data_IF_920794638549
#
_entry.id   IF_920794638549
#
_cell.length_a   1.000
_cell.length_b   1.000
_cell.length_c   1.000
_cell.angle_alpha   90.00
_cell.angle_beta   90.00
_cell.angle_gamma   90.00
#
_symmetry.space_group_name_H-M   'P 1'
#
loop_
_entity.id
_entity.type
_entity.pdbx_description
1 polymer ?
#
# COMPACT_ATOMS: atom_id res chain seq x y z
N UNK A 1 -8.24 5.70 -13.50
CA UNK A 1 -8.36 4.73 -12.79
C UNK A 1 -7.09 6.10 -11.53
N UNK A 2 -5.84 6.21 -12.07
CA UNK A 2 -5.41 7.26 -11.45
C UNK A 2 -5.61 8.49 -10.67
N UNK A 3 -6.79 9.08 -11.56
CA UNK A 3 -7.01 10.39 -11.33
C UNK A 3 -8.01 10.37 -9.87
N UNK A 4 -9.01 9.64 -9.75
CA UNK A 4 -9.79 9.20 -8.91
C UNK A 4 -9.01 9.50 -7.74
N UNK A 5 -8.01 8.30 -7.43
CA UNK A 5 -7.20 8.38 -6.17
C UNK A 5 -6.28 9.56 -5.51
N UNK A 6 -5.71 10.23 -6.69
CA UNK A 6 -5.11 11.64 -6.43
C UNK A 6 -6.08 12.70 -5.52
N UNK A 7 -7.58 12.57 -6.02
CA UNK A 7 -8.66 13.45 -5.09
C UNK A 7 -8.79 12.69 -4.31
N UNK A 8 -9.04 11.84 -3.54
CA UNK A 8 -9.06 11.16 -2.12
C UNK A 8 -7.38 11.50 -0.96
N UNK A 9 -6.46 12.01 -1.88
CA UNK A 9 -5.05 12.08 -1.52
C UNK A 9 -3.87 11.18 -1.42
N UNK A 10 -4.26 9.90 -2.48
CA UNK A 10 -3.58 9.57 -2.59
C UNK A 10 -2.44 9.65 -3.67
N UNK A 11 -1.18 9.58 -3.22
CA UNK A 11 -0.42 10.08 -4.08
C UNK A 11 0.52 9.16 -4.42
N UNK A 12 0.80 8.97 -5.93
CA UNK A 12 1.73 7.81 -6.33
C UNK A 12 2.97 8.68 -6.31
N UNK A 13 3.90 8.28 -6.37
CA UNK A 13 5.14 8.60 -6.09
C UNK A 13 6.34 6.99 -6.90
N UNK A 14 6.77 8.00 -8.12
CA UNK A 14 7.79 7.19 -8.65
C UNK A 14 8.87 6.39 -8.21
N UNK A 15 9.24 5.64 -7.78
CA UNK A 15 10.05 4.65 -6.77
C UNK A 15 11.41 3.89 -8.18
N UNK A 16 12.57 4.70 -8.19
CA UNK A 16 13.35 4.04 -9.57
C UNK A 16 13.89 3.15 -8.99
N UNK A 17 13.91 1.98 -9.35
CA UNK A 17 14.34 0.85 -9.59
C UNK A 17 15.35 0.56 -10.37
N UNK A 18 16.44 -0.30 -10.07
CA UNK A 18 17.51 0.03 -11.44
C UNK A 18 17.46 -2.18 -11.70
N UNK A 19 16.49 -2.53 -11.19
CA UNK A 19 16.82 -4.23 -11.48
C UNK A 19 15.53 -4.71 -10.85
N UNK A 20 14.79 -5.76 -11.95
CA UNK A 20 13.43 -6.58 -11.56
C UNK A 20 13.43 -6.89 -9.81
N UNK A 21 14.77 -7.49 -9.42
CA UNK A 21 14.73 -8.03 -8.04
C UNK A 21 14.55 -7.24 -6.82
N UNK A 22 15.48 -6.12 -6.91
CA UNK A 22 14.89 -4.55 -6.44
C UNK A 22 13.47 -4.30 -5.99
N UNK A 23 12.96 -4.45 -7.44
CA UNK A 23 11.16 -4.43 -7.72
C UNK A 23 10.27 -5.15 -7.16
N UNK A 24 10.64 -6.69 -7.31
CA UNK A 24 10.02 -7.83 -6.71
C UNK A 24 9.96 -7.61 -4.88
N UNK A 25 11.15 -7.32 -4.63
CA UNK A 25 11.25 -7.06 -3.20
C UNK A 25 10.67 -6.09 -2.74
N UNK A 26 10.59 -4.68 -3.28
CA UNK A 26 9.95 -3.99 -2.62
C UNK A 26 8.39 -3.89 -2.81
N UNK A 27 7.97 -4.77 -3.69
CA UNK A 27 6.64 -5.02 -3.81
C UNK A 27 6.66 -5.75 -2.94
N UNK A 28 7.07 -7.21 -2.73
CA UNK A 28 6.93 -7.78 -1.40
C UNK A 28 7.10 -7.33 0.27
N UNK A 29 7.40 -6.48 0.16
CA UNK A 29 7.47 -5.51 1.03
C UNK A 29 6.08 -4.76 1.41
N UNK A 30 6.04 -3.90 0.58
CA UNK A 30 4.79 -3.41 0.13
C UNK A 30 3.31 -4.14 0.64
N UNK A 31 3.44 -5.16 -0.05
CA UNK A 31 1.96 -6.14 0.53
C UNK A 31 1.47 -6.58 1.49
N UNK A 32 3.48 -6.68 2.18
CA UNK A 32 3.03 -7.49 3.42
C UNK A 32 2.67 -5.88 4.30
N UNK A 33 3.50 -4.82 4.06
CA UNK A 33 2.63 -3.66 4.74
C UNK A 33 1.29 -3.43 4.93
N UNK A 34 0.58 -3.52 3.57
CA UNK A 34 -0.54 -3.45 3.26
C UNK A 34 -1.62 -4.44 3.94
N UNK A 35 -1.14 -5.29 4.23
CA UNK A 35 -1.63 -6.94 4.77
C UNK A 35 -1.84 -6.29 6.16
N UNK A 36 -1.05 -6.04 6.70
CA UNK A 36 -0.77 -5.35 8.15
C UNK A 36 -1.97 -4.34 8.42
N UNK A 37 -2.06 -3.53 7.42
CA UNK A 37 -3.04 -2.08 7.31
C UNK A 37 -4.16 -2.43 7.73
N UNK A 38 -4.64 -3.39 6.75
CA UNK A 38 -5.62 -3.75 6.45
C UNK A 38 -6.32 -4.82 7.72
N UNK A 39 -5.43 -5.48 7.91
CA UNK A 39 -5.96 -6.43 9.51
C UNK A 39 -5.45 -5.09 10.81
N UNK A 40 -5.06 -4.76 10.79
CA UNK A 40 -5.29 -3.46 11.41
C UNK A 40 -6.65 -2.39 11.56
N UNK A 41 -7.15 -2.30 10.45
CA UNK A 41 -8.22 -1.58 10.21
C UNK A 41 -9.56 -2.69 10.77
N UNK A 42 -9.80 -4.04 10.38
CA UNK A 42 -10.59 -5.18 10.58
C UNK A 42 -10.63 -5.07 12.05
N UNK A 43 -9.24 -4.74 12.47
CA UNK A 43 -9.93 -4.98 14.10
C UNK A 43 -9.82 -4.19 15.13
N UNK A 44 -9.96 -2.69 14.50
CA UNK A 44 -10.01 -1.50 14.88
C UNK A 44 -11.79 -1.23 14.53
N UNK A 45 -12.09 -1.80 13.68
CA UNK A 45 -13.78 -1.61 12.90
C UNK A 45 -14.07 -2.52 14.27
N UNK A 46 -13.62 -3.72 14.52
CA UNK A 46 -14.36 -5.08 15.08
C UNK A 46 -14.55 -4.50 17.01
N UNK A 47 -13.90 -3.69 16.75
CA UNK A 47 -13.72 -3.26 18.62
C UNK A 47 -14.05 -1.67 19.03
N UNK A 48 -14.69 -1.43 17.71
CA UNK A 48 -15.95 -0.20 17.71
C UNK A 48 -17.20 -0.48 17.84
N UNK A 49 -17.83 -2.00 17.95
CA UNK A 49 -19.35 -2.04 17.68
C UNK A 49 -19.10 -2.90 19.34
#
# INVERSE_FOLDING_TARGET
MAHSLAQIGIRFVPIPVETDEEFHTLAASLSQKLEMMVAKAEADERNQV
#
